data_IF_806537043025
#
_entry.id   IF_806537043025
#
_cell.length_a   1.000
_cell.length_b   1.000
_cell.length_c   1.000
_cell.angle_alpha   90.00
_cell.angle_beta   90.00
_cell.angle_gamma   90.00
#
_symmetry.space_group_name_H-M   'P 1'
#
loop_
_entity.id
_entity.type
_entity.pdbx_description
1 polymer ?
#
# COMPACT_ATOMS: atom_id res chain seq x y z
N UNK A 1 -14.64 -16.41 14.87
CA UNK A 1 -14.41 -15.56 13.44
C UNK A 1 -13.41 -14.64 13.51
N UNK A 2 -12.77 -14.42 12.81
CA UNK A 2 -11.20 -13.92 12.98
C UNK A 2 -11.20 -12.57 12.00
N UNK A 3 -12.30 -12.00 11.53
CA UNK A 3 -12.50 -11.27 10.79
C UNK A 3 -11.42 -9.68 10.85
N UNK A 4 -11.12 -9.17 12.34
CA UNK A 4 -10.88 -8.36 12.52
C UNK A 4 -9.46 -8.16 12.33
N UNK A 5 -8.96 -8.86 12.05
CA UNK A 5 -7.78 -8.73 11.49
C UNK A 5 -6.89 -7.96 10.06
N UNK A 6 -8.00 -8.02 9.52
CA UNK A 6 -7.84 -7.42 8.25
C UNK A 6 -7.11 -8.26 7.30
N UNK A 7 -6.27 -7.55 6.17
CA UNK A 7 -5.04 -8.45 5.04
C UNK A 7 -4.44 -8.57 5.64
N UNK A 8 -3.29 -8.97 5.22
CA UNK A 8 -1.72 -8.67 5.69
C UNK A 8 -1.56 -7.92 4.48
N UNK A 9 -0.22 -7.01 5.34
CA UNK A 9 0.11 -6.09 4.66
C UNK A 9 1.01 -6.72 3.27
N UNK A 10 0.53 -5.80 2.06
CA UNK A 10 1.68 -6.33 0.77
C UNK A 10 3.17 -5.99 0.93
N UNK A 11 3.63 -5.37 1.49
CA UNK A 11 4.63 -4.88 1.47
C UNK A 11 5.45 -5.92 1.55
N UNK A 12 6.87 -6.37 1.22
CA UNK A 12 7.46 -7.46 1.04
C UNK A 12 8.30 -7.57 2.37
N UNK A 13 8.07 -8.88 3.08
CA UNK A 13 8.83 -8.51 4.28
C UNK A 13 8.31 -7.97 5.50
N UNK A 14 6.81 -7.29 5.71
CA UNK A 14 6.37 -6.82 6.56
C UNK A 14 5.08 -7.96 7.14
N UNK A 15 5.28 -8.05 8.37
CA UNK A 15 4.48 -8.83 9.02
C UNK A 15 3.22 -8.50 9.61
N UNK A 16 2.86 -7.17 9.88
CA UNK A 16 1.52 -6.77 10.24
C UNK A 16 0.59 -6.90 9.59
N UNK A 17 -0.91 -6.15 9.83
CA UNK A 17 -1.74 -6.30 8.90
C UNK A 17 -2.30 -4.90 8.20
N UNK A 18 -2.92 -5.16 7.49
CA UNK A 18 -3.57 -3.91 6.75
C UNK A 18 -5.19 -4.15 7.40
N UNK A 19 -6.23 -2.77 8.30
CA UNK A 19 -6.79 -2.79 8.32
C UNK A 19 -8.15 -2.57 7.41
N UNK A 20 -8.97 -3.65 7.47
CA UNK A 20 -10.08 -4.11 6.26
C UNK A 20 -10.07 -2.87 5.10
N UNK A 21 -10.43 -1.90 5.66
CA UNK A 21 -10.11 -0.47 4.45
C UNK A 21 -8.76 0.76 4.21
N UNK A 22 -7.74 -0.80 4.23
CA UNK A 22 -6.85 -0.04 4.27
C UNK A 22 -5.70 -0.96 3.49
N UNK A 23 -4.67 -0.14 2.32
CA UNK A 23 -3.98 -1.24 1.04
C UNK A 23 -2.96 -2.16 1.96
N UNK A 24 -1.93 -1.19 3.05
CA UNK A 24 -1.13 -1.77 3.40
C UNK A 24 -1.43 -1.47 4.95
N UNK A 25 0.06 -1.57 6.18
CA UNK A 25 -0.46 -1.46 7.85
C UNK A 25 -0.14 -0.12 7.69
N UNK A 26 -0.64 0.73 8.71
CA UNK A 26 -0.64 2.33 8.49
C UNK A 26 0.39 2.70 8.83
N UNK A 27 2.20 2.35 9.08
CA UNK A 27 2.97 2.54 9.12
C UNK A 27 3.95 2.70 7.89
N UNK A 28 3.31 1.68 6.53
CA UNK A 28 3.88 1.85 5.49
C UNK A 28 2.87 3.14 4.76
N UNK A 29 1.76 2.78 5.00
CA UNK A 29 0.35 3.78 4.28
C UNK A 29 1.36 5.01 4.25
N UNK A 30 1.76 5.47 5.35
CA UNK A 30 2.38 6.90 6.08
C UNK A 30 3.41 7.28 5.03
N UNK A 31 3.85 6.21 4.60
CA UNK A 31 5.30 6.35 3.18
C UNK A 31 5.09 6.66 2.04
N UNK A 32 3.71 6.47 1.90
CA UNK A 32 3.41 6.39 0.36
C UNK A 32 3.44 7.72 -0.05
N UNK A 33 4.23 8.08 -1.43
CA UNK A 33 4.06 9.33 -1.88
C UNK A 33 2.60 10.23 -1.86
N UNK A 34 2.47 11.28 -1.70
CA UNK A 34 1.20 11.89 -1.31
C UNK A 34 0.45 11.97 -3.02
N UNK A 35 1.43 11.76 -4.42
CA UNK A 35 0.52 11.65 -5.55
C UNK A 35 0.49 10.32 -5.44
N UNK A 36 0.55 9.15 -5.38
CA UNK A 36 0.28 8.06 -5.09
C UNK A 36 -1.02 7.74 -4.33
N UNK A 37 -0.90 8.39 -2.97
CA UNK A 37 -2.16 8.24 -1.86
C UNK A 37 -2.79 8.47 -2.97
N UNK A 38 -3.12 9.57 -3.12
CA UNK A 38 -4.24 10.68 -3.94
C UNK A 38 -4.66 9.53 -5.46
N UNK A 39 -3.43 8.79 -5.88
CA UNK A 39 -4.36 7.75 -7.07
C UNK A 39 -5.17 6.58 -6.59
N UNK A 40 -4.49 5.99 -5.46
CA UNK A 40 -5.12 4.65 -4.62
C UNK A 40 -6.54 5.07 -4.37
N UNK A 41 -7.19 6.42 -3.86
CA UNK A 41 -8.26 6.90 -3.26
C UNK A 41 -9.16 7.11 -4.71
N UNK A 42 -8.74 7.55 -5.97
CA UNK A 42 -8.97 8.31 -6.75
C UNK A 42 -9.98 6.67 -7.92
N UNK A 43 -8.97 6.11 -7.72
CA UNK A 43 -8.84 4.97 -8.70
C UNK A 43 -9.87 3.82 -7.69
N UNK A 44 -9.51 3.83 -6.23
CA UNK A 44 -10.96 2.98 -5.36
C UNK A 44 -12.41 3.80 -5.46
N UNK A 45 -12.00 4.74 -5.82
CA UNK A 45 -13.80 5.71 -5.82
C UNK A 45 -14.36 5.13 -6.98
N UNK A 46 -13.40 4.80 -7.94
CA UNK A 46 -13.63 4.09 -9.47
C UNK A 46 -13.86 3.15 -9.59
N UNK A 47 -13.65 1.92 -8.57
CA UNK A 47 -12.95 0.72 -8.83
C UNK A 47 -13.87 0.13 -10.08
N UNK A 48 -15.37 0.29 -9.95
CA UNK A 48 -16.11 -0.60 -10.78
C UNK A 48 -16.26 -0.45 -12.18
N UNK A 49 -15.37 1.05 -12.36
CA UNK A 49 -16.01 1.46 -13.60
C UNK A 49 -13.92 0.86 -14.73
N UNK A 50 -13.09 1.04 -13.42
CA UNK A 50 -11.64 0.59 -14.03
C UNK A 50 -11.39 -0.10 -13.15
N UNK A 51 -11.31 -1.20 -12.73
CA UNK A 51 -10.58 -2.33 -11.63
C UNK A 51 -9.20 -2.07 -12.01
N UNK A 52 -8.97 -1.83 -13.30
CA UNK A 52 -7.19 -1.74 -13.79
C UNK A 52 -6.82 -0.94 -13.39
N UNK A 53 -6.85 0.25 -13.32
CA UNK A 53 -6.59 1.50 -12.75
C UNK A 53 -6.16 1.71 -11.74
N UNK A 54 -7.25 1.35 -10.73
CA UNK A 54 -6.78 0.35 -9.24
C UNK A 54 -5.50 -0.07 -8.89
N UNK A 55 -5.65 -1.16 -9.28
CA UNK A 55 -4.54 -2.42 -9.75
C UNK A 55 -3.18 -1.67 -9.66
N UNK A 56 -3.27 -0.71 -11.05
CA UNK A 56 -1.87 -0.27 -11.38
C UNK A 56 -1.77 0.89 -10.00
N UNK A 57 -2.74 1.52 -9.40
CA UNK A 57 -2.41 2.47 -8.35
C UNK A 57 -1.80 2.02 -7.26
N UNK A 58 -2.57 0.41 -7.33
CA UNK A 58 -1.73 0.07 -5.65
C UNK A 58 -0.45 -0.49 -6.02
N UNK A 59 -0.37 -0.71 -7.20
CA UNK A 59 0.96 -1.40 -7.46
C UNK A 59 2.25 -0.72 -7.10
N UNK A 60 1.91 0.43 -7.82
CA UNK A 60 3.14 1.60 -7.47
C UNK A 60 2.60 1.74 -6.53
N UNK A 61 2.31 1.94 -5.85
CA UNK A 61 1.98 2.48 -4.10
C UNK A 61 2.95 1.37 -3.01
N UNK A 62 2.62 0.25 -3.29
CA UNK A 62 3.28 -0.72 -2.79
C UNK A 62 4.97 -0.69 -3.33
N UNK A 63 5.47 -0.33 -4.66
CA UNK A 63 6.61 -0.28 -5.36
C UNK A 63 7.32 1.20 -4.68
N UNK A 64 6.82 1.78 -4.22
CA UNK A 64 7.08 3.46 -3.80
C UNK A 64 7.92 3.13 -2.21
N UNK A 65 6.82 2.36 -1.81
CA UNK A 65 7.02 2.22 -0.07
C UNK A 65 8.45 1.18 -0.10
N UNK A 66 8.34 -0.16 -0.88
CA UNK A 66 9.43 -0.92 -1.01
C UNK A 66 10.97 -0.15 -1.52
N UNK A 67 10.42 0.35 -2.59
CA UNK A 67 11.91 1.27 -2.88
C UNK A 67 12.70 1.84 -2.29
N UNK A 68 11.54 2.53 -1.11
CA UNK A 68 12.16 3.76 0.35
C UNK A 68 13.04 2.74 1.07
N UNK A 69 12.06 1.64 1.38
CA UNK A 69 12.95 1.00 2.43
C UNK A 69 14.03 -0.05 1.70
N UNK A 70 14.33 -0.35 0.59
CA UNK A 70 15.57 -1.08 0.61
C UNK A 70 16.60 0.19 -0.12
N UNK A 71 16.43 1.60 -0.34
CA UNK A 71 17.49 2.35 -0.25
C UNK A 71 17.51 3.12 1.31
N UNK A 72 17.21 2.84 2.44
CA UNK A 72 17.03 3.04 3.63
C UNK A 72 18.05 2.49 4.00
N UNK A 73 17.35 0.93 3.72
CA UNK A 73 18.67 0.14 3.97
C UNK A 73 20.31 -0.15 3.57
N UNK A 74 20.30 0.53 2.59
CA UNK A 74 21.65 0.74 2.06
C UNK A 74 22.41 2.03 2.78
N UNK A 75 21.45 2.86 2.87
CA UNK A 75 22.15 3.83 4.09
C UNK A 75 22.59 3.61 5.12
N UNK A 76 21.45 2.95 5.88
CA UNK A 76 21.44 2.29 7.08
C UNK A 76 22.85 1.73 7.76
N UNK A 77 23.62 1.61 6.96
CA UNK A 77 25.22 0.39 6.72
C UNK A 77 25.98 1.51 7.17
#
# INVERSE_FOLDING_TARGET
>A
MTRALGNPCPVAGCTRHAKPHQLMCWPHWLRVPKALNRAVFDTFANLRRDPDAYRQARAAAIAAVEAKEAEEARHGL
#
